data_IF_518150764180
#
_entry.id   IF_518150764180
#
_cell.length_a   1.000
_cell.length_b   1.000
_cell.length_c   1.000
_cell.angle_alpha   90.00
_cell.angle_beta   90.00
_cell.angle_gamma   90.00
#
_symmetry.space_group_name_H-M   'P 1'
#
loop_
_entity.id
_entity.type
_entity.pdbx_description
1 polymer ?
#
# COMPACT_ATOMS: atom_id res chain seq x y z
N UNK A 1 -0.77 -4.47 37.33
CA UNK A 1 -0.42 -4.41 35.97
C UNK A 1 -0.46 -5.29 34.77
N UNK A 2 0.51 -5.80 34.44
CA UNK A 2 1.08 -6.90 33.93
C UNK A 2 0.33 -8.10 33.44
N UNK A 3 -0.61 -8.53 34.53
CA UNK A 3 -1.58 -9.64 34.68
C UNK A 3 -3.05 -9.19 33.84
N UNK A 4 -3.22 -7.68 33.61
CA UNK A 4 -4.12 -6.99 33.18
C UNK A 4 -4.11 -7.63 31.41
N UNK A 5 -2.70 -6.58 31.22
CA UNK A 5 -2.40 -6.93 30.00
C UNK A 5 -2.37 -8.37 29.67
N UNK A 6 -1.78 -9.55 29.91
CA UNK A 6 -1.40 -10.68 29.63
C UNK A 6 -3.28 -11.17 29.74
N UNK A 7 -3.97 -10.56 30.38
CA UNK A 7 -5.52 -11.75 30.61
C UNK A 7 -6.55 -11.42 29.60
N UNK A 8 -7.12 -12.15 28.72
CA UNK A 8 -7.82 -12.23 27.41
C UNK A 8 -8.33 -11.00 27.48
N UNK A 9 -8.88 -10.58 26.02
CA UNK A 9 -10.09 -9.37 26.26
C UNK A 9 -11.58 -9.53 26.74
N UNK A 10 -11.77 -10.53 26.24
CA UNK A 10 -12.91 -11.36 26.71
C UNK A 10 -12.72 -12.05 28.26
N UNK A 11 -13.47 -11.77 29.04
CA UNK A 11 -13.06 -12.95 30.54
C UNK A 11 -13.87 -13.96 30.71
N UNK A 12 -14.47 -14.21 29.39
CA UNK A 12 -15.42 -15.09 30.01
C UNK A 12 -14.92 -16.44 28.67
N UNK A 13 -13.95 -16.07 27.64
CA UNK A 13 -13.57 -17.46 27.17
C UNK A 13 -11.86 -16.76 27.33
N UNK A 14 -11.08 -18.19 27.17
CA UNK A 14 -9.78 -18.96 27.22
C UNK A 14 -9.33 -18.05 26.39
N UNK A 15 -7.95 -17.68 26.59
CA UNK A 15 -6.81 -17.44 25.35
C UNK A 15 -6.42 -18.79 24.76
N UNK A 16 -6.89 -19.62 23.83
CA UNK A 16 -6.24 -21.08 23.74
C UNK A 16 -5.87 -21.04 22.13
N UNK A 17 -4.80 -21.46 22.04
CA UNK A 17 -4.96 -21.18 20.71
C UNK A 17 -3.56 -21.98 20.53
N UNK A 18 -3.96 -22.92 19.63
CA UNK A 18 -3.20 -24.18 19.17
C UNK A 18 -1.46 -23.76 18.26
N UNK A 19 -0.58 -24.51 18.81
CA UNK A 19 0.88 -24.32 17.61
C UNK A 19 0.90 -23.78 16.50
N UNK A 20 -0.05 -24.44 15.65
CA UNK A 20 -0.22 -23.98 14.40
C UNK A 20 -0.98 -22.71 13.90
N UNK A 21 -2.12 -22.46 14.50
CA UNK A 21 -2.62 -21.40 14.82
C UNK A 21 -2.16 -19.95 14.96
N UNK A 22 -1.34 -20.59 16.13
CA UNK A 22 -0.84 -19.59 16.77
C UNK A 22 0.35 -18.95 15.64
N UNK A 23 1.11 -19.66 15.09
CA UNK A 23 2.33 -19.28 14.05
C UNK A 23 1.49 -18.60 12.76
N UNK A 24 0.11 -19.30 12.29
CA UNK A 24 -0.47 -18.82 11.18
C UNK A 24 -0.95 -17.13 11.55
N UNK A 25 -1.45 -16.89 13.15
CA UNK A 25 -1.90 -15.32 13.33
C UNK A 25 -0.45 -14.28 13.16
N UNK A 26 0.85 -15.13 13.91
CA UNK A 26 2.22 -13.78 14.01
C UNK A 26 2.61 -13.76 12.50
N UNK A 27 2.59 -14.62 11.43
CA UNK A 27 2.84 -14.17 10.18
C UNK A 27 1.88 -13.68 9.47
N UNK A 28 0.42 -13.76 9.97
CA UNK A 28 -0.34 -13.20 8.93
C UNK A 28 -0.05 -11.71 9.65
N UNK A 29 0.04 -11.36 11.09
CA UNK A 29 0.04 -9.38 11.29
C UNK A 29 0.99 -9.32 11.08
N UNK A 30 2.32 -9.88 10.96
CA UNK A 30 3.84 -9.44 9.81
C UNK A 30 3.59 -9.20 8.51
N UNK A 31 2.80 -10.12 7.87
CA UNK A 31 2.40 -9.64 6.38
C UNK A 31 1.63 -8.59 6.12
N UNK A 32 0.56 -8.46 7.17
CA UNK A 32 -0.32 -7.55 6.97
C UNK A 32 -0.86 -6.17 7.42
N UNK A 33 -0.32 -6.60 8.71
CA UNK A 33 -0.22 -4.96 9.82
C UNK A 33 1.21 -4.55 9.23
N UNK A 34 2.57 -5.28 9.03
CA UNK A 34 3.79 -4.97 9.22
C UNK A 34 4.06 -4.62 7.46
N UNK A 35 4.42 -5.83 6.78
CA UNK A 35 5.28 -5.70 5.13
C UNK A 35 4.21 -4.93 4.34
N UNK A 36 3.07 -5.51 4.04
CA UNK A 36 1.67 -4.73 3.39
C UNK A 36 1.64 -2.99 3.41
N UNK A 37 1.11 -2.51 4.71
CA UNK A 37 0.97 -1.20 4.67
C UNK A 37 2.12 -0.40 4.64
N UNK A 38 3.76 -0.92 4.92
CA UNK A 38 4.65 -0.09 4.93
C UNK A 38 5.15 -0.15 3.31
N UNK A 39 5.13 -1.35 2.89
CA UNK A 39 5.01 -1.15 1.44
C UNK A 39 4.27 -0.21 0.38
N UNK A 40 3.26 -0.17 0.84
CA UNK A 40 2.16 1.17 0.58
C UNK A 40 2.61 2.23 0.98
N UNK A 41 2.99 2.43 1.97
CA UNK A 41 3.49 3.87 2.05
C UNK A 41 4.82 4.63 1.14
N UNK A 42 5.48 3.53 1.20
CA UNK A 42 6.67 3.19 0.30
C UNK A 42 6.47 4.28 -0.90
N UNK A 43 5.25 2.89 -1.99
CA UNK A 43 5.13 3.28 -2.82
C UNK A 43 3.84 4.54 -3.16
N UNK A 44 3.63 5.17 -2.13
CA UNK A 44 2.43 6.30 -2.23
C UNK A 44 3.41 7.66 -2.10
N UNK A 45 4.43 7.68 -1.18
CA UNK A 45 4.82 9.32 -0.65
C UNK A 45 6.30 9.08 -0.94
N UNK A 46 7.21 7.80 -1.29
CA UNK A 46 8.25 8.12 -1.34
C UNK A 46 9.09 7.75 -3.08
N UNK A 47 7.78 7.80 -3.83
CA UNK A 47 8.78 8.12 -5.58
C UNK A 47 9.44 8.91 -5.70
N UNK A 48 9.98 10.18 -5.69
CA UNK A 48 11.17 10.39 -5.18
C UNK A 48 11.74 10.38 -3.77
N UNK A 49 12.66 9.39 -3.87
CA UNK A 49 13.69 8.91 -2.40
C UNK A 49 13.93 9.82 -1.58
N UNK A 50 13.79 10.05 -0.48
CA UNK A 50 14.86 11.35 -0.18
C UNK A 50 15.97 11.56 -0.72
N UNK A 51 16.33 12.69 -0.30
CA UNK A 51 17.78 12.92 -1.18
C UNK A 51 18.13 12.74 -2.61
N UNK A 52 17.10 12.42 -2.99
CA UNK A 52 17.10 12.62 -4.88
C UNK A 52 16.83 13.81 -5.22
N UNK A 53 18.15 14.27 -6.10
CA UNK A 53 18.18 15.56 -7.31
C UNK A 53 17.09 15.84 -7.94
N UNK A 54 15.71 15.23 -7.58
CA UNK A 54 14.73 15.52 -8.73
C UNK A 54 14.50 16.91 -9.09
N UNK A 55 14.26 17.42 -10.39
CA UNK A 55 14.13 16.07 -11.74
C UNK A 55 15.18 16.08 -12.54
N UNK A 56 16.70 16.70 -11.89
CA UNK A 56 17.90 16.06 -12.68
C UNK A 56 18.41 14.57 -12.39
N UNK A 57 17.37 13.86 -11.30
CA UNK A 57 17.92 12.89 -11.28
C UNK A 57 16.52 11.92 -11.65
N UNK A 58 16.15 11.60 -12.65
CA UNK A 58 14.98 10.85 -12.34
C UNK A 58 14.60 8.75 -12.32
N UNK A 59 13.72 8.16 -12.08
CA UNK A 59 13.50 6.77 -11.57
C UNK A 59 14.74 6.48 -10.46
N UNK A 60 15.05 7.10 -9.06
CA UNK A 60 15.17 6.28 -8.11
C UNK A 60 14.26 5.05 -8.35
N UNK A 61 14.58 3.94 -7.94
CA UNK A 61 13.95 2.61 -7.78
C UNK A 61 14.09 2.31 -6.69
N UNK A 62 14.34 2.98 -5.37
CA UNK A 62 14.86 2.32 -4.06
C UNK A 62 13.19 2.40 -3.31
N UNK A 63 12.08 2.80 -3.75
CA UNK A 63 10.28 3.20 -3.60
C UNK A 63 10.00 1.98 -4.29
N UNK A 64 10.24 1.54 -5.37
CA UNK A 64 9.91 0.33 -6.43
C UNK A 64 10.12 -0.96 -5.85
N UNK A 65 11.53 -1.25 -5.19
CA UNK A 65 12.46 -2.59 -4.42
C UNK A 65 11.56 -2.54 -3.14
N UNK A 66 11.41 -1.32 -2.44
CA UNK A 66 10.96 -1.69 -1.09
C UNK A 66 9.21 -1.89 -1.40
N UNK A 67 8.57 -1.63 -2.11
CA UNK A 67 7.21 -1.91 -2.25
C UNK A 67 7.14 -3.46 -2.85
N UNK A 68 7.79 -3.92 -3.61
CA UNK A 68 7.86 -4.87 -4.58
C UNK A 68 8.17 -6.31 -2.94
N UNK A 69 9.21 -6.19 -2.25
CA UNK A 69 9.96 -6.77 -1.47
C UNK A 69 9.11 -6.78 -0.51
N UNK A 70 8.22 -5.72 0.31
CA UNK A 70 7.13 -5.92 1.63
C UNK A 70 6.36 -7.21 0.77
N UNK A 71 5.52 -6.39 -0.29
CA UNK A 71 3.92 -6.79 -1.19
C UNK A 71 4.67 -8.29 -1.25
N UNK A 72 5.68 -9.00 -2.30
CA UNK A 72 6.26 -10.42 -2.02
C UNK A 72 6.21 -11.23 -1.19
N UNK A 73 7.22 -10.18 0.25
CA UNK A 73 7.18 -10.94 1.71
C UNK A 73 5.95 -11.07 2.08
N UNK A 74 5.08 -10.35 2.05
CA UNK A 74 3.53 -10.69 2.95
C UNK A 74 2.70 -11.65 2.15
N UNK A 75 2.70 -11.39 0.49
CA UNK A 75 2.56 -13.19 -0.04
C UNK A 75 2.75 -14.12 0.39
N UNK A 76 4.63 -14.43 0.58
CA UNK A 76 4.96 -15.61 1.15
C UNK A 76 4.81 -15.63 2.34
N UNK A 77 4.91 -15.31 3.06
CA UNK A 77 4.56 -15.33 4.56
C UNK A 77 2.74 -15.85 4.60
N UNK A 78 1.86 -14.83 4.28
CA UNK A 78 0.30 -15.84 3.74
C UNK A 78 0.35 -17.04 3.71
N UNK A 79 0.97 -17.57 2.41
CA UNK A 79 1.07 -18.89 1.68
C UNK A 79 1.65 -19.89 2.98
N UNK A 80 2.68 -19.80 3.79
CA UNK A 80 3.14 -20.00 5.06
C UNK A 80 2.12 -20.35 5.70
N UNK A 81 1.69 -19.68 6.24
CA UNK A 81 0.61 -19.41 7.16
C UNK A 81 -0.49 -20.17 6.92
N UNK A 82 -1.08 -19.93 5.55
CA UNK A 82 -1.92 -20.27 5.19
C UNK A 82 -1.64 -22.61 5.39
N UNK A 83 -0.95 -22.85 4.90
CA UNK A 83 -0.07 -24.22 4.91
C UNK A 83 -0.68 -24.30 5.96
N UNK A 84 0.44 -23.88 7.01
CA UNK A 84 0.35 -24.45 8.62
C UNK A 84 -1.28 -24.25 9.09
N UNK A 85 -2.01 -23.49 8.56
CA UNK A 85 -3.56 -23.36 9.23
C UNK A 85 -4.27 -24.99 8.72
N UNK A 86 -3.92 -25.36 7.45
CA UNK A 86 -4.25 -26.31 6.47
C UNK A 86 -4.09 -27.54 7.13
N UNK A 87 -2.59 -27.38 7.46
CA UNK A 87 -2.51 -28.78 8.43
C UNK A 87 -2.67 -29.12 9.93
N UNK A 88 -3.57 -28.04 10.23
CA UNK A 88 -3.76 -28.40 11.54
C UNK A 88 -5.69 -27.95 11.89
N UNK A 89 -6.44 -27.92 10.48
CA UNK A 89 -7.77 -27.53 11.19
C UNK A 89 -8.47 -28.23 9.91
N UNK A 90 -9.79 -29.33 10.08
CA UNK A 90 -10.74 -29.39 8.63
C UNK A 90 -10.78 -28.44 7.42
N UNK A 91 -10.86 -29.00 6.72
CA UNK A 91 -11.36 -28.28 5.00
C UNK A 91 -12.12 -27.13 5.50
N UNK A 92 -13.25 -27.83 5.95
CA UNK A 92 -14.86 -27.19 6.62
C UNK A 92 -15.08 -25.96 7.11
N UNK A 93 -13.51 -25.92 8.24
CA UNK A 93 -13.18 -24.85 9.30
C UNK A 93 -12.81 -23.62 7.99
N UNK A 94 -12.13 -24.17 6.99
CA UNK A 94 -11.61 -22.87 6.36
C UNK A 94 -12.82 -22.07 6.01
N UNK A 95 -13.88 -22.41 5.77
CA UNK A 95 -15.21 -21.14 5.40
C UNK A 95 -15.92 -21.27 6.47
N UNK A 96 -16.04 -21.56 7.69
CA UNK A 96 -17.40 -21.79 8.49
C UNK A 96 -17.56 -20.77 9.23
N UNK A 97 -16.35 -19.37 9.42
CA UNK A 97 -16.48 -17.92 10.35
C UNK A 97 -16.27 -16.60 9.26
N UNK A 98 -16.80 -15.79 9.82
CA UNK A 98 -16.64 -14.18 9.44
C UNK A 98 -14.85 -13.90 9.10
N UNK A 99 -14.07 -14.78 10.05
CA UNK A 99 -13.07 -13.67 9.70
C UNK A 99 -12.28 -14.97 8.70
N UNK A 100 -12.45 -16.24 8.50
CA UNK A 100 -12.20 -17.03 7.57
C UNK A 100 -12.76 -16.34 5.77
N UNK A 101 -13.98 -16.07 5.78
CA UNK A 101 -14.28 -15.31 4.38
C UNK A 101 -13.31 -13.93 4.38
N UNK A 102 -12.75 -13.31 5.37
CA UNK A 102 -12.49 -12.12 4.74
C UNK A 102 -10.99 -11.92 4.46
N UNK A 103 -10.70 -13.44 5.07
CA UNK A 103 -9.33 -13.99 5.23
C UNK A 103 -8.56 -14.37 4.07
N UNK A 104 -9.94 -15.21 3.15
CA UNK A 104 -10.20 -15.73 1.85
C UNK A 104 -10.04 -14.57 0.78
N UNK A 105 -10.65 -13.62 1.16
CA UNK A 105 -11.03 -12.38 0.42
C UNK A 105 -9.51 -11.81 -0.08
N UNK A 106 -9.10 -11.51 0.73
CA UNK A 106 -7.55 -10.89 1.37
C UNK A 106 -6.65 -11.90 0.16
N UNK A 107 -6.51 -13.33 0.70
CA UNK A 107 -5.48 -13.98 -0.58
C UNK A 107 -6.06 -13.82 -1.79
N UNK A 108 -7.35 -13.72 -2.37
CA UNK A 108 -7.75 -13.44 -3.71
C UNK A 108 -7.40 -12.02 -4.44
N UNK A 109 -7.58 -11.41 -3.61
CA UNK A 109 -6.69 -10.06 -3.81
C UNK A 109 -5.34 -9.43 -3.88
N UNK A 110 -5.02 -10.30 -2.66
CA UNK A 110 -3.78 -10.34 -3.05
C UNK A 110 -2.92 -11.27 -4.69
N UNK A 111 -3.14 -12.33 -4.88
CA UNK A 111 -3.27 -12.84 -5.72
C UNK A 111 -3.63 -12.17 -7.30
N UNK A 112 -4.90 -11.52 -7.24
CA UNK A 112 -5.04 -10.56 -8.33
C UNK A 112 -4.12 -9.28 -8.44
N UNK A 113 -3.53 -8.75 -7.75
CA UNK A 113 -2.88 -7.79 -7.10
C UNK A 113 -1.18 -8.45 -7.75
N UNK A 114 -0.62 -9.56 -7.81
CA UNK A 114 0.37 -9.98 -8.22
C UNK A 114 -0.23 -10.39 -9.55
N UNK A 115 -1.04 -11.07 -10.22
CA UNK A 115 -1.18 -11.35 -11.32
C UNK A 115 -1.37 -9.84 -12.05
N UNK A 116 -1.99 -9.02 -11.81
CA UNK A 116 -2.19 -7.94 -12.31
C UNK A 116 -0.51 -7.05 -12.58
N UNK A 117 0.39 -7.43 -11.24
CA UNK A 117 1.56 -6.65 -11.23
C UNK A 117 2.78 -7.22 -12.41
N UNK A 118 2.28 -8.40 -12.93
CA UNK A 118 2.89 -9.65 -13.85
C UNK A 118 2.52 -8.85 -15.15
N UNK A 119 1.13 -8.93 -15.59
CA UNK A 119 0.16 -8.22 -16.52
C UNK A 119 -0.21 -6.76 -17.23
N UNK A 120 1.00 -5.82 -16.12
CA UNK A 120 1.08 -4.57 -16.00
C UNK A 120 1.36 -3.74 -17.09
N UNK A 121 1.86 -4.89 -18.07
CA UNK A 121 2.52 -3.87 -19.97
C UNK A 121 4.35 -3.74 -19.28
N UNK A 122 4.76 -3.30 -20.59
CA UNK A 122 6.26 -3.33 -20.49
C UNK A 122 6.30 -1.59 -19.95
N UNK A 123 7.54 -0.99 -19.52
CA UNK A 123 8.26 0.06 -18.95
C UNK A 123 8.17 0.82 -20.50
N UNK A 124 9.05 1.04 -21.19
CA UNK A 124 9.64 1.87 -22.09
C UNK A 124 10.06 2.80 -21.51
N UNK A 125 10.73 4.13 -22.46
CA UNK A 125 10.91 4.97 -22.12
C UNK A 125 12.85 5.29 -21.92
N UNK A 126 13.55 6.75 -21.82
CA UNK A 126 14.79 7.13 -22.10
C UNK A 126 15.71 6.06 -21.36
N UNK A 127 15.06 5.01 -20.38
CA UNK A 127 16.42 4.28 -19.41
C UNK A 127 16.07 3.01 -19.41
N UNK A 128 14.83 2.18 -20.96
CA UNK A 128 14.54 0.77 -21.05
C UNK A 128 15.13 1.17 -22.51
N UNK A 129 15.05 -0.57 -23.32
CA UNK A 129 16.26 -0.89 -24.34
C UNK A 129 14.97 -0.22 -25.42
N UNK A 130 13.89 -0.45 -25.70
CA UNK A 130 12.67 0.30 -26.23
C UNK A 130 12.18 1.94 -25.76
N UNK A 131 12.03 2.90 -26.35
CA UNK A 131 11.87 4.00 -26.13
C UNK A 131 10.25 4.12 -26.00
N UNK A 132 9.40 2.90 -27.09
CA UNK A 132 7.66 3.43 -26.57
C UNK A 132 7.88 2.03 -25.44
N UNK A 133 6.86 2.06 -24.81
CA UNK A 133 5.64 0.93 -23.80
C UNK A 133 5.05 1.32 -23.40
N UNK A 134 4.01 0.41 -23.06
CA UNK A 134 3.06 0.47 -21.84
C UNK A 134 2.77 1.56 -21.04
N UNK A 135 4.03 1.86 -20.21
CA UNK A 135 4.13 3.03 -18.91
C UNK A 135 4.09 4.13 -19.81
N UNK A 136 5.34 4.43 -20.64
CA UNK A 136 5.69 5.46 -21.44
C UNK A 136 4.59 6.07 -21.87
N UNK A 137 4.20 5.59 -22.77
CA UNK A 137 3.06 5.80 -23.76
C UNK A 137 1.39 5.99 -23.17
N UNK A 138 1.52 5.48 -21.78
CA UNK A 138 0.61 5.37 -20.86
C UNK A 138 -1.03 4.52 -21.80
N UNK A 139 -0.91 3.65 -22.30
CA UNK A 139 -1.39 2.52 -23.04
C UNK A 139 -2.99 2.48 -21.89
N UNK A 140 -3.79 1.94 -22.66
CA UNK A 140 -5.35 1.78 -22.36
C UNK A 140 -4.73 0.80 -21.17
N UNK A 141 -3.75 -0.61 -21.74
CA UNK A 141 -3.56 -1.55 -20.60
C UNK A 141 -2.94 -1.14 -19.30
N UNK A 142 -1.69 0.01 -19.19
CA UNK A 142 -1.37 0.45 -18.67
C UNK A 142 -2.28 1.34 -17.26
N UNK A 143 -3.08 2.09 -18.01
CA UNK A 143 -4.29 2.64 -17.03
C UNK A 143 -5.24 1.96 -16.21
N UNK A 144 -5.49 1.20 -17.25
CA UNK A 144 -6.38 -0.20 -16.49
C UNK A 144 -6.09 -0.82 -15.13
N UNK A 145 -5.10 -1.11 -15.78
CA UNK A 145 -3.30 -1.66 -14.65
C UNK A 145 -3.87 -0.71 -13.03
N UNK A 146 -3.22 0.32 -13.54
CA UNK A 146 -2.95 1.56 -12.56
C UNK A 146 -3.99 1.81 -11.48
N UNK A 147 -5.27 1.91 -12.27
CA UNK A 147 -6.74 2.08 -11.59
C UNK A 147 -6.92 0.43 -10.85
N UNK A 148 -7.01 -0.55 -11.25
CA UNK A 148 -6.99 -1.82 -10.97
C UNK A 148 -6.52 -2.13 -9.32
N UNK A 149 -5.14 -1.78 -9.54
CA UNK A 149 -3.81 -1.68 -9.21
C UNK A 149 -4.22 -1.10 -7.65
N UNK A 150 -4.18 0.39 -7.76
CA UNK A 150 -4.34 0.98 -6.47
C UNK A 150 -5.79 0.92 -5.67
N UNK A 151 -7.07 0.89 -6.24
CA UNK A 151 -8.48 0.69 -5.64
C UNK A 151 -8.08 -0.77 -5.27
N UNK A 152 -8.03 -2.13 -5.98
CA UNK A 152 -8.13 -2.89 -5.31
C UNK A 152 -7.05 -2.97 -4.62
N UNK A 153 -5.77 -2.07 -4.40
CA UNK A 153 -4.95 -2.74 -3.12
C UNK A 153 -5.38 -1.84 -2.23
N UNK A 154 -6.22 -0.66 -1.94
CA UNK A 154 -6.51 -0.07 -0.93
C UNK A 154 -7.82 -1.12 -0.14
N UNK A 155 -8.69 -1.79 -0.92
CA UNK A 155 -9.58 -2.80 -1.15
C UNK A 155 -9.16 -4.07 -0.03
N UNK A 156 -7.88 -4.27 -0.47
CA UNK A 156 -6.95 -5.50 0.22
C UNK A 156 -7.00 -5.00 1.42
N UNK A 157 -5.89 -3.80 1.52
CA UNK A 157 -5.77 -3.40 2.87
C UNK A 157 -6.69 -3.07 4.18
N UNK A 158 -8.16 -2.57 3.30
CA UNK A 158 -9.34 -2.84 4.18
C UNK A 158 -9.47 -3.68 4.66
N UNK A 159 -9.72 -5.01 4.20
CA UNK A 159 -10.03 -6.48 4.17
C UNK A 159 -9.04 -7.15 5.36
N UNK A 160 -7.85 -6.63 5.46
CA UNK A 160 -6.92 -7.19 6.20
C UNK A 160 -6.89 -6.58 7.31
N UNK A 161 -7.19 -5.19 7.49
CA UNK A 161 -7.34 -4.90 9.05
C UNK A 161 -8.36 -5.46 9.67
N UNK A 162 -9.72 -5.81 8.62
CA UNK A 162 -10.60 -6.32 9.16
C UNK A 162 -10.96 -8.05 9.89
N UNK A 163 -9.47 -8.78 9.13
CA UNK A 163 -9.26 -10.04 9.04
C UNK A 163 -8.28 -9.95 10.63
N UNK A 164 -7.42 -9.27 10.50
CA UNK A 164 -6.76 -9.03 11.91
C UNK A 164 -7.73 -8.81 13.24
N UNK A 165 -8.54 -7.28 12.67
CA UNK A 165 -9.47 -7.46 13.79
C UNK A 165 -10.16 -8.66 14.38
N UNK A 166 -10.95 -9.36 13.43
CA UNK A 166 -11.62 -10.28 13.19
C UNK A 166 -11.03 -11.61 14.10
N UNK A 167 -9.67 -12.08 13.41
CA UNK A 167 -8.93 -13.06 14.62
C UNK A 167 -8.19 -12.53 15.55
N UNK A 168 -7.92 -11.60 16.39
CA UNK A 168 -7.47 -11.08 17.43
C UNK A 168 -9.15 -11.64 18.55
N UNK A 169 -10.08 -11.11 18.06
CA UNK A 169 -11.42 -11.07 18.80
C UNK A 169 -11.29 -12.93 18.67
N UNK A 170 -11.41 -13.39 17.64
CA UNK A 170 -11.70 -15.13 17.63
C UNK A 170 -10.48 -16.09 18.16
N UNK A 171 -9.41 -15.42 18.24
CA UNK A 171 -8.01 -15.80 19.35
C UNK A 171 -8.72 -15.35 21.21
N UNK A 172 -9.51 -14.83 21.22
CA UNK A 172 -9.51 -14.43 22.27
C UNK A 172 -8.42 -13.48 22.65
N UNK A 173 -7.49 -12.69 21.91
CA UNK A 173 -6.15 -12.15 22.04
C UNK A 173 -6.32 -11.41 23.29
N UNK A 174 -5.31 -11.61 24.55
CA UNK A 174 -4.47 -10.91 25.57
C UNK A 174 -4.98 -9.03 25.11
N UNK A 175 -5.18 -8.23 25.99
CA UNK A 175 -5.00 -6.86 25.70
C UNK A 175 -4.25 -6.44 25.26
N UNK A 176 -2.66 -6.79 26.03
CA UNK A 176 -1.27 -5.98 25.28
C UNK A 176 -1.21 -6.20 23.34
N UNK A 177 -1.69 -7.57 22.84
CA UNK A 177 -1.99 -7.45 21.33
C UNK A 177 -2.64 -6.84 21.00
N UNK A 178 -3.77 -6.30 21.11
CA UNK A 178 -4.73 -5.36 20.81
C UNK A 178 -4.22 -3.76 21.21
N UNK A 179 -3.76 -3.43 21.91
CA UNK A 179 -2.94 -1.95 22.50
C UNK A 179 -1.82 -2.07 21.28
N UNK A 180 -0.97 -2.76 21.46
CA UNK A 180 0.37 -3.05 20.76
C UNK A 180 0.28 -2.84 18.59
N UNK A 181 -1.24 -3.60 18.31
CA UNK A 181 -1.31 -3.22 17.31
C UNK A 181 -2.34 -2.07 17.02
N UNK A 182 -3.20 -1.84 17.94
CA UNK A 182 -3.29 -0.30 17.79
C UNK A 182 -3.11 0.82 17.54
N UNK A 183 -1.69 0.75 18.23
CA UNK A 183 -0.28 2.00 18.50
C UNK A 183 0.06 2.00 17.24
N UNK A 184 0.60 0.44 16.69
CA UNK A 184 0.99 0.35 15.37
C UNK A 184 0.27 1.07 14.35
N UNK A 185 -0.94 0.85 14.09
CA UNK A 185 -2.29 1.28 13.03
C UNK A 185 -2.05 3.07 13.31
N UNK A 186 -2.09 3.73 14.66
CA UNK A 186 -2.19 4.62 14.52
C UNK A 186 -1.08 5.57 14.33
N UNK A 187 0.19 4.77 13.97
CA UNK A 187 1.81 5.62 13.84
C UNK A 187 1.48 5.22 12.56
N UNK A 188 1.10 4.70 11.78
CA UNK A 188 0.43 4.26 10.30
C UNK A 188 0.02 5.38 9.48
N UNK A 189 -1.15 5.54 10.32
CA UNK A 189 -2.11 6.69 10.12
C UNK A 189 -1.50 7.74 9.77
N UNK A 190 -1.19 8.03 11.10
CA UNK A 190 0.00 9.99 11.47
C UNK A 190 0.72 9.85 10.04
N UNK A 191 1.71 8.46 10.25
CA UNK A 191 2.55 9.04 8.61
C UNK A 191 2.01 9.19 7.69
N UNK A 192 0.85 8.29 7.48
CA UNK A 192 0.31 8.73 6.03
C UNK A 192 -0.65 10.12 6.14
N UNK A 193 -1.04 10.69 6.91
CA UNK A 193 -1.85 11.92 7.31
C UNK A 193 -0.69 12.97 6.88
N UNK A 194 0.56 12.91 7.72
CA UNK A 194 1.86 13.76 7.52
C UNK A 194 2.05 13.83 6.30
N UNK A 195 2.78 12.59 5.56
CA UNK A 195 3.05 12.48 4.54
C UNK A 195 2.23 13.05 3.35
N UNK A 196 0.82 13.13 3.12
CA UNK A 196 -0.15 13.08 2.39
C UNK A 196 -0.42 14.96 3.06
N UNK A 197 -0.38 14.97 3.90
CA UNK A 197 -0.17 17.10 3.91
C UNK A 197 1.11 17.62 3.44
N UNK A 198 2.21 16.57 3.05
CA UNK A 198 3.53 17.58 2.74
C UNK A 198 3.71 17.16 1.17
N UNK A 199 2.27 16.66 0.46
CA UNK A 199 1.91 16.48 -0.83
C UNK A 199 3.04 15.47 -1.39
N UNK A 200 3.32 15.03 -0.97
CA UNK A 200 4.45 13.96 -1.31
C UNK A 200 3.97 12.73 -1.99
N UNK A 201 2.65 12.63 -2.12
CA UNK A 201 2.21 11.62 -3.27
C UNK A 201 1.87 12.31 -4.75
N UNK A 202 3.07 11.54 -5.16
CA UNK A 202 3.58 12.01 -6.26
C UNK A 202 3.28 11.62 -7.41
N UNK A 203 2.68 11.97 -8.89
CA UNK A 203 2.72 11.00 -9.92
C UNK A 203 3.67 10.49 -10.23
N UNK A 204 2.96 8.86 -10.49
CA UNK A 204 4.16 8.04 -10.52
C UNK A 204 4.82 8.50 -12.28
N UNK A 205 4.20 8.51 -13.26
CA UNK A 205 4.31 9.18 -14.38
C UNK A 205 5.53 10.40 -14.10
N UNK A 206 5.09 11.06 -13.52
CA UNK A 206 6.03 12.46 -13.30
C UNK A 206 7.44 11.87 -12.61
N UNK A 207 7.11 11.49 -11.53
CA UNK A 207 8.41 10.76 -10.61
C UNK A 207 9.61 9.97 -11.34
N UNK A 208 9.46 9.31 -12.55
CA UNK A 208 9.81 8.41 -13.35
C UNK A 208 10.39 9.54 -14.57
N UNK A 209 10.03 9.71 -15.31
CA UNK A 209 10.15 10.26 -16.31
C UNK A 209 10.24 12.09 -16.51
N UNK A 210 9.72 12.84 -15.60
CA UNK A 210 9.98 14.12 -15.25
C UNK A 210 8.79 14.84 -15.70
N UNK A 211 8.69 15.99 -15.50
CA UNK A 211 7.28 16.85 -15.82
C UNK A 211 6.83 17.54 -17.34
N UNK A 212 8.58 17.44 -18.34
CA UNK A 212 8.25 18.10 -19.66
C UNK A 212 6.33 17.93 -19.78
N UNK A 213 6.07 18.62 -20.35
CA UNK A 213 4.73 18.52 -20.95
C UNK A 213 4.08 17.62 -22.27
N UNK A 214 5.61 17.44 -23.30
CA UNK A 214 5.79 17.00 -24.27
C UNK A 214 5.57 15.20 -23.70
N UNK A 215 5.26 15.01 -22.90
CA UNK A 215 5.93 13.31 -22.51
C UNK A 215 4.54 12.79 -22.49
N UNK A 216 4.11 11.76 -22.94
CA UNK A 216 2.58 11.31 -23.35
C UNK A 216 1.46 11.23 -22.11
N UNK A 217 2.34 10.68 -21.01
CA UNK A 217 1.30 10.73 -19.76
C UNK A 217 1.46 12.40 -19.15
N UNK A 218 2.07 13.02 -19.28
CA UNK A 218 2.04 14.19 -18.92
C UNK A 218 0.51 15.09 -19.16
N UNK A 219 0.25 14.76 -20.35
CA UNK A 219 -1.21 15.13 -20.47
C UNK A 219 -2.61 14.60 -19.95
N UNK A 220 -2.40 13.32 -19.30
CA UNK A 220 -3.16 12.51 -18.14
C UNK A 220 -3.41 12.85 -17.23
N UNK A 221 -4.13 12.87 -16.39
CA UNK A 221 -4.93 13.33 -15.48
C UNK A 221 -4.21 12.20 -14.40
N UNK A 222 -3.26 13.07 -13.10
CA UNK A 222 -3.05 11.49 -12.00
C UNK A 222 -3.65 10.79 -11.84
N UNK A 223 -3.71 9.17 -11.58
CA UNK A 223 -4.20 8.26 -11.41
C UNK A 223 -4.07 8.31 -9.62
N UNK A 224 -5.29 8.50 -8.96
CA UNK A 224 -5.28 8.09 -7.31
C UNK A 224 -6.04 9.36 -6.52
N UNK A 225 -6.52 9.25 -5.62
CA UNK A 225 -6.79 10.23 -4.77
C UNK A 225 -6.04 10.72 -4.40
N UNK A 226 -5.82 12.15 -3.69
CA UNK A 226 -4.50 13.17 -3.46
C UNK A 226 -3.31 12.63 -4.17
N UNK A 227 -3.03 12.59 -5.16
CA UNK A 227 -1.84 12.44 -6.01
C UNK A 227 -1.78 13.98 -6.74
N UNK A 228 -0.31 14.39 -6.18
CA UNK A 228 -0.19 15.42 -6.55
C UNK A 228 0.90 15.59 -7.78
N UNK A 229 0.59 16.88 -8.68
CA UNK A 229 2.19 17.41 -9.31
C UNK A 229 3.31 18.33 -8.86
N UNK A 230 4.15 17.97 -8.70
CA UNK A 230 5.20 18.51 -8.27
C UNK A 230 5.42 19.90 -8.91
N UNK A 231 4.98 20.39 -10.05
CA UNK A 231 4.73 22.26 -10.53
C UNK A 231 4.12 22.50 -9.94
N UNK A 232 2.69 21.47 -10.05
CA UNK A 232 1.45 22.27 -9.48
C UNK A 232 1.97 22.45 -7.80
N UNK A 233 2.22 21.84 -7.24
CA UNK A 233 2.90 21.68 -5.95
C UNK A 233 3.80 23.00 -5.41
N UNK A 234 4.24 23.51 -6.52
CA UNK A 234 5.23 24.67 -6.37
C UNK A 234 4.61 25.91 -6.47
N UNK A 235 2.94 26.17 -7.02
CA UNK A 235 2.42 27.53 -7.46
C UNK A 235 1.89 27.30 -5.79
N UNK A 236 2.37 27.78 -4.55
CA UNK A 236 1.47 28.14 -4.04
C UNK A 236 0.38 29.67 -3.91
N UNK A 237 -0.40 30.05 -3.63
CA UNK A 237 -1.33 30.55 -3.77
C UNK A 237 -0.22 32.42 -3.62
N UNK A 238 0.21 32.35 -3.33
CA UNK A 238 1.50 33.89 -3.02
C UNK A 238 2.15 34.24 -4.71
N UNK A 239 2.04 33.38 -5.22
CA UNK A 239 2.92 32.99 -6.20
C UNK A 239 1.88 33.40 -7.59
N UNK A 240 0.66 32.85 -7.21
CA UNK A 240 -0.84 32.80 -8.05
C UNK A 240 -1.22 34.84 -7.97
N UNK A 241 -0.94 35.06 -7.19
CA UNK A 241 -1.65 36.55 -6.60
C UNK A 241 -0.43 37.35 -7.27
N UNK A 242 0.55 37.03 -7.36
CA UNK A 242 1.82 38.00 -8.16
C UNK A 242 1.74 38.36 -9.64
N UNK A 243 1.76 36.93 -9.89
CA UNK A 243 1.24 36.81 -11.53
C UNK A 243 0.44 37.71 -12.20
N UNK A 244 -0.64 37.33 -11.17
CA UNK A 244 -2.34 38.31 -11.59
C UNK A 244 -1.97 39.53 -11.06
N UNK A 245 -1.56 40.29 -10.32
CA UNK A 245 -0.62 41.55 -10.25
C UNK A 245 0.07 42.12 -11.21
N UNK A 246 0.86 41.16 -11.58
CA UNK A 246 1.85 41.91 -12.99
C UNK A 246 1.08 41.75 -13.90
N UNK A 247 0.24 41.49 -14.54
CA UNK A 247 -0.97 41.36 -15.22
C UNK A 247 -1.81 42.28 -15.73
N UNK A 248 -2.42 42.92 -14.30
CA UNK A 248 -3.19 43.70 -14.01
C UNK A 248 -2.29 44.95 -14.21
N UNK A 249 -0.98 45.18 -13.92
CA UNK A 249 -0.07 46.78 -14.16
C UNK A 249 0.44 46.86 -15.94
N UNK A 250 -0.19 45.64 -16.64
CA UNK A 250 0.19 45.79 -17.85
C UNK A 250 -0.88 45.70 -18.98
N UNK A 251 -2.15 46.32 -18.44
CA UNK A 251 -3.73 47.09 -19.07
C UNK A 251 -4.13 48.27 -18.48
#
# INVERSE_FOLDING_TARGET
MLDWLLSPIDPDRAHDVGVYVSWHARLMVVAWAGLAPVGVLGARFFKIWPGQDWPRELDNQNWWILHRFCQYGAVTLSFIALGLLLLSQPLLFAFGHPHAFIGWSVVLFALFQVAGGLMRGTKGGPTDIDLRGDHYDMTSRRVVFEYIHKYLGYATLACAVAAVVSGLWQANAPRWMWGVIGIWWTVLIIAFAYFQRQKMAIDTYQAIWGSDEALPGNSLKPIGIGVARPDEAKQTPETLDTAKSMVADRT
#
